data_IF_446663840973
#
_entry.id   IF_446663840973
#
_cell.length_a   1.000
_cell.length_b   1.000
_cell.length_c   1.000
_cell.angle_alpha   90.00
_cell.angle_beta   90.00
_cell.angle_gamma   90.00
#
_symmetry.space_group_name_H-M   'P 1'
#
loop_
_entity.id
_entity.type
_entity.pdbx_description
1 polymer ?
#
# COMPACT_ATOMS: atom_id res chain seq x y z
N UNK A 1 1.37 16.39 -25.28
CA UNK A 1 0.06 16.42 -24.87
C UNK A 1 -0.21 16.67 -23.45
N UNK A 2 -0.77 17.88 -23.39
CA UNK A 2 -0.83 18.90 -22.30
C UNK A 2 -2.25 18.02 -21.38
N UNK A 3 -1.94 17.26 -20.43
CA UNK A 3 -2.32 16.22 -19.77
C UNK A 3 -3.18 17.84 -18.63
N UNK A 4 -4.48 17.60 -18.65
CA UNK A 4 -5.08 18.24 -17.61
C UNK A 4 -5.25 17.65 -16.30
N UNK A 5 -3.99 17.08 -15.65
CA UNK A 5 -4.04 16.64 -14.65
C UNK A 5 -3.75 17.57 -13.26
N UNK A 6 -4.72 17.47 -12.78
CA UNK A 6 -4.99 17.84 -11.14
C UNK A 6 -5.22 17.06 -10.35
N UNK A 7 -4.05 17.13 -9.36
CA UNK A 7 -4.01 16.34 -7.84
C UNK A 7 -4.85 16.23 -7.21
N UNK A 8 -5.56 17.78 -6.95
CA UNK A 8 -6.85 18.24 -6.18
C UNK A 8 -7.96 17.49 -6.62
N UNK A 9 -8.27 17.36 -7.63
CA UNK A 9 -9.32 17.11 -8.29
C UNK A 9 -9.90 16.04 -9.15
N UNK A 10 -8.72 15.49 -9.89
CA UNK A 10 -8.75 14.41 -11.09
C UNK A 10 -8.04 12.93 -10.81
N UNK A 11 -6.68 13.15 -9.53
CA UNK A 11 -6.04 12.00 -9.07
C UNK A 11 -6.61 10.80 -8.78
N UNK A 12 -6.33 9.95 -8.49
CA UNK A 12 -6.72 8.96 -7.87
C UNK A 12 -4.88 8.07 -7.61
N UNK A 13 -4.55 8.12 -6.56
CA UNK A 13 -3.34 7.23 -6.48
C UNK A 13 -4.08 5.93 -5.70
N UNK A 14 -3.17 4.81 -6.39
CA UNK A 14 -2.88 3.55 -5.79
C UNK A 14 -1.91 3.21 -5.34
N UNK A 15 -1.66 2.45 -4.05
CA UNK A 15 -0.40 1.96 -3.64
C UNK A 15 -0.50 1.14 -2.84
N UNK A 16 1.03 -0.07 -2.69
CA UNK A 16 0.97 -1.08 -1.76
C UNK A 16 2.16 -0.35 -0.51
N UNK A 17 1.29 -0.97 0.65
CA UNK A 17 2.20 -0.40 1.61
C UNK A 17 2.22 -2.08 2.88
N UNK A 18 3.19 -1.81 2.72
CA UNK A 18 3.94 -2.94 3.96
C UNK A 18 3.86 -2.58 5.78
N UNK A 19 3.27 -3.08 6.48
CA UNK A 19 3.07 -3.22 8.06
C UNK A 19 3.59 -4.21 8.42
N UNK A 20 4.54 -3.83 9.45
CA UNK A 20 5.14 -4.97 10.63
C UNK A 20 5.37 -4.40 11.72
N UNK A 21 5.17 -5.68 12.81
CA UNK A 21 5.30 -5.25 14.41
C UNK A 21 6.37 -5.07 14.77
N UNK A 22 6.98 -4.76 14.02
CA UNK A 22 8.76 -4.37 14.32
C UNK A 22 9.04 -3.12 14.33
N UNK A 23 8.08 -2.25 13.04
CA UNK A 23 8.31 -0.59 12.42
C UNK A 23 8.09 0.51 14.40
N UNK A 24 7.82 -0.21 15.17
CA UNK A 24 7.32 0.30 16.62
C UNK A 24 8.83 0.92 16.98
N UNK A 25 9.13 2.21 16.97
CA UNK A 25 9.99 2.58 17.41
C UNK A 25 10.40 2.09 19.38
N UNK A 26 10.76 2.01 19.65
CA UNK A 26 11.17 1.66 21.29
C UNK A 26 12.04 2.41 21.16
N UNK A 27 11.71 3.31 22.67
CA UNK A 27 12.56 4.79 22.87
C UNK A 27 12.35 4.34 24.59
N UNK A 28 13.65 3.88 24.78
CA UNK A 28 13.68 3.64 26.54
C UNK A 28 14.23 4.94 27.42
N UNK A 29 13.85 5.48 28.42
CA UNK A 29 14.77 6.41 29.44
C UNK A 29 15.71 5.57 30.15
N UNK A 30 16.85 5.77 30.38
CA UNK A 30 17.70 4.88 31.48
C UNK A 30 18.67 6.15 32.26
N UNK A 31 18.78 6.12 33.58
CA UNK A 31 19.26 6.81 34.43
C UNK A 31 20.40 7.29 33.83
N UNK A 32 20.81 8.65 33.76
CA UNK A 32 22.38 9.02 33.94
C UNK A 32 23.50 8.03 34.76
N UNK A 33 24.60 7.90 34.07
CA UNK A 33 25.55 6.93 34.34
C UNK A 33 25.23 5.61 34.61
N UNK A 34 24.52 4.70 33.74
CA UNK A 34 24.36 3.65 33.62
C UNK A 34 23.89 2.83 32.58
N UNK A 35 23.72 2.12 32.02
CA UNK A 35 24.09 1.47 30.93
C UNK A 35 22.80 1.08 30.30
N UNK A 36 22.32 0.98 29.29
CA UNK A 36 20.58 0.94 28.45
C UNK A 36 21.07 -0.61 27.84
N UNK A 37 20.06 -1.15 28.61
CA UNK A 37 20.16 -2.60 27.73
C UNK A 37 18.84 -2.79 27.32
N UNK A 38 18.83 -3.00 25.49
CA UNK A 38 17.61 -3.11 24.63
C UNK A 38 17.67 -4.24 24.54
N UNK A 39 16.27 -5.16 25.00
CA UNK A 39 16.34 -6.59 24.30
C UNK A 39 15.35 -6.07 23.08
N UNK A 40 16.22 -6.86 21.76
CA UNK A 40 15.47 -6.66 20.74
C UNK A 40 14.77 -7.49 20.10
N UNK A 41 13.43 -7.89 20.24
CA UNK A 41 12.98 -9.41 19.75
C UNK A 41 13.36 -9.58 18.42
N UNK A 42 14.03 -10.64 18.46
CA UNK A 42 14.71 -11.59 16.86
C UNK A 42 13.44 -12.05 16.49
N UNK A 43 12.36 -11.94 16.18
CA UNK A 43 11.49 -13.03 15.79
C UNK A 43 11.09 -12.11 14.25
N UNK A 44 10.97 -12.60 13.18
CA UNK A 44 10.41 -12.70 12.19
C UNK A 44 9.31 -11.73 11.94
N UNK A 45 8.94 -10.40 12.40
CA UNK A 45 7.52 -10.61 12.04
C UNK A 45 7.10 -10.51 11.07
N UNK A 46 5.69 -11.20 11.13
CA UNK A 46 4.71 -11.04 10.15
C UNK A 46 4.54 -10.09 9.73
N UNK A 47 4.72 -9.85 8.42
CA UNK A 47 4.36 -8.83 7.69
C UNK A 47 3.11 -8.62 6.94
N UNK A 48 2.14 -7.57 7.02
CA UNK A 48 0.93 -7.35 6.64
C UNK A 48 0.89 -6.77 5.39
N UNK A 49 0.77 -6.87 4.09
CA UNK A 49 0.27 -6.00 3.00
C UNK A 49 -1.02 -5.16 2.54
N UNK A 50 -0.92 -3.79 2.55
CA UNK A 50 -2.33 -3.33 1.87
C UNK A 50 -2.38 -2.64 1.23
N UNK A 51 -2.95 -2.75 0.07
CA UNK A 51 -2.98 -2.25 -1.32
C UNK A 51 -4.50 -1.11 -0.91
N UNK A 52 -4.33 0.30 -1.53
CA UNK A 52 -5.28 0.92 -1.36
C UNK A 52 -4.91 2.21 -2.30
N UNK A 53 -6.30 2.53 -2.15
CA UNK A 53 -6.49 3.87 -3.59
C UNK A 53 -7.32 4.96 -3.08
N UNK A 54 -6.64 6.15 -2.95
CA UNK A 54 -7.17 7.60 -2.17
C UNK A 54 -7.20 8.12 -3.72
N UNK A 55 -8.19 9.55 -3.48
CA UNK A 55 -8.49 10.15 -3.89
C UNK A 55 -8.28 11.59 -2.59
N UNK A 56 -8.34 13.07 -2.86
CA UNK A 56 -7.80 14.25 -2.38
C UNK A 56 -9.01 14.21 -1.38
N UNK A 57 -10.27 13.77 -1.44
CA UNK A 57 -11.57 13.79 -0.33
C UNK A 57 -11.42 12.58 0.53
N UNK A 58 -10.81 11.52 0.47
CA UNK A 58 -10.33 10.37 1.04
C UNK A 58 -9.99 9.25 0.43
N UNK A 59 -10.55 7.60 1.30
CA UNK A 59 -10.13 6.60 0.96
C UNK A 59 -11.02 5.96 -0.15
N UNK A 60 -10.81 5.57 -1.18
CA UNK A 60 -11.71 4.85 -2.10
C UNK A 60 -12.12 3.16 -1.91
N UNK A 61 -11.01 2.47 -1.56
CA UNK A 61 -10.70 1.46 -1.28
C UNK A 61 -9.35 0.70 -0.58
N UNK A 62 -9.56 -0.45 0.32
CA UNK A 62 -9.13 -0.72 1.21
C UNK A 62 -8.50 -2.10 1.18
N UNK A 63 -7.37 -3.09 0.35
CA UNK A 63 -7.60 -4.38 1.41
C UNK A 63 -6.48 -4.76 1.93
N UNK A 64 -6.49 -4.82 2.76
CA UNK A 64 -5.61 -5.79 3.58
C UNK A 64 -5.28 -7.89 3.49
N UNK A 65 -4.11 -7.70 3.18
CA UNK A 65 -3.60 -8.95 3.33
C UNK A 65 -2.66 -9.60 3.78
N UNK A 66 -3.21 -10.38 4.72
CA UNK A 66 -2.23 -11.23 5.83
C UNK A 66 -1.07 -12.10 5.16
N UNK A 67 -0.27 -12.29 6.03
CA UNK A 67 0.88 -13.43 5.36
C UNK A 67 -0.08 -15.09 5.54
N UNK A 68 0.01 -15.61 4.46
CA UNK A 68 -0.55 -17.06 4.35
C UNK A 68 0.82 -17.67 5.14
N UNK A 69 -0.11 -18.94 6.03
CA UNK A 69 0.80 -19.36 6.64
C UNK A 69 1.62 -20.62 5.17
N UNK A 70 2.25 -20.77 5.06
CA UNK A 70 3.04 -21.66 3.45
C UNK A 70 2.75 -22.84 4.75
N UNK A 71 2.61 -24.22 3.93
CA UNK A 71 2.30 -25.58 4.52
C UNK A 71 3.87 -26.02 4.06
N UNK A 72 4.80 -26.15 4.72
CA UNK A 72 5.91 -26.71 4.96
C UNK A 72 6.12 -27.95 4.18
N UNK A 73 4.78 -28.45 3.47
CA UNK A 73 5.30 -29.75 3.03
C UNK A 73 5.86 -29.49 1.70
N UNK A 74 5.91 -28.41 0.79
CA UNK A 74 6.44 -27.76 -0.46
C UNK A 74 7.40 -26.86 -0.66
N UNK A 75 8.51 -27.87 -0.55
CA UNK A 75 9.71 -26.67 -1.01
C UNK A 75 9.21 -26.05 -2.35
N UNK A 76 8.89 -25.60 -2.59
CA UNK A 76 9.19 -24.16 -3.13
C UNK A 76 7.79 -23.04 -3.52
N UNK A 77 8.50 -21.68 -2.76
CA UNK A 77 8.10 -20.56 -3.49
C UNK A 77 7.39 -19.64 -2.33
N UNK A 78 8.79 -18.98 -1.80
CA UNK A 78 8.20 -17.52 -1.29
C UNK A 78 7.11 -17.24 -0.77
N UNK A 79 6.25 -17.59 -0.11
CA UNK A 79 4.92 -17.25 0.12
C UNK A 79 4.42 -15.56 1.15
N UNK A 80 3.12 -14.80 0.50
CA UNK A 80 3.03 -13.63 0.94
C UNK A 80 3.23 -12.13 -0.09
N UNK A 81 3.74 -12.38 -1.34
CA UNK A 81 4.13 -10.95 -2.21
C UNK A 81 2.56 -10.78 -3.26
N UNK A 82 2.23 -9.87 -3.39
CA UNK A 82 1.41 -9.50 -4.18
C UNK A 82 1.89 -9.54 -5.30
N UNK A 83 1.05 -10.66 -6.19
CA UNK A 83 1.16 -11.06 -7.68
C UNK A 83 0.38 -10.37 -8.34
N UNK A 84 0.43 -10.19 -9.62
CA UNK A 84 -0.16 -9.32 -10.62
C UNK A 84 -1.37 -9.42 -10.43
N UNK A 85 -1.98 -10.62 -10.72
CA UNK A 85 -3.54 -10.98 -10.39
C UNK A 85 -4.21 -10.43 -9.03
N UNK A 86 -3.45 -10.38 -8.14
CA UNK A 86 -3.82 -10.04 -6.79
C UNK A 86 -3.97 -8.09 -7.05
N UNK A 87 -3.26 -7.68 -7.36
CA UNK A 87 -3.43 -6.21 -8.23
C UNK A 87 -4.13 -5.95 -8.94
N UNK A 88 -4.45 -6.58 -10.07
CA UNK A 88 -5.33 -6.61 -11.23
C UNK A 88 -6.75 -6.61 -10.89
N UNK A 89 -6.79 -7.62 -9.65
CA UNK A 89 -8.43 -7.54 -8.98
C UNK A 89 -8.37 -6.41 -7.83
N UNK A 90 -7.58 -5.67 -7.23
CA UNK A 90 -7.70 -4.73 -6.80
C UNK A 90 -7.86 -3.40 -7.14
N UNK A 91 -7.62 -3.46 -8.92
CA UNK A 91 -7.64 -1.99 -9.64
C UNK A 91 -9.09 -2.78 -10.38
N UNK A 92 -9.86 -3.32 -10.45
CA UNK A 92 -11.01 -3.66 -10.95
C UNK A 92 -12.31 -3.53 -9.94
N UNK A 93 -11.39 -4.10 -8.49
CA UNK A 93 -13.03 -3.85 -7.81
C UNK A 93 -12.73 -2.26 -7.17
N UNK A 94 -11.50 -1.37 -7.55
CA UNK A 94 -11.74 0.01 -7.31
C UNK A 94 -12.32 0.89 -8.35
N UNK A 95 -12.54 0.49 -9.60
CA UNK A 95 -12.99 0.52 -10.72
C UNK A 95 -14.42 0.55 -10.44
N UNK A 96 -14.82 -1.15 -10.20
CA UNK A 96 -16.55 -0.88 -9.66
C UNK A 96 -16.93 0.04 -8.81
N UNK A 97 -16.06 0.59 -7.93
CA UNK A 97 -16.55 1.70 -6.77
C UNK A 97 -16.41 2.79 -7.48
N UNK A 98 -16.04 3.03 -8.58
CA UNK A 98 -15.72 4.28 -9.27
C UNK A 98 -16.92 4.76 -9.94
N UNK A 99 -17.08 3.69 -10.73
CA UNK A 99 -18.00 3.41 -11.54
C UNK A 99 -19.41 3.64 -11.24
N UNK A 100 -19.90 3.28 -10.06
CA UNK A 100 -21.00 3.77 -9.50
C UNK A 100 -21.12 5.47 -9.34
N UNK A 101 -20.17 6.30 -9.72
CA UNK A 101 -20.37 7.66 -9.57
C UNK A 101 -19.51 8.19 -10.73
N UNK A 102 -20.59 9.19 -11.34
CA UNK A 102 -20.21 9.85 -12.66
C UNK A 102 -18.94 11.04 -12.53
N UNK A 103 -18.63 11.70 -11.30
CA UNK A 103 -17.42 11.98 -11.12
C UNK A 103 -16.19 11.57 -10.80
N UNK A 104 -16.20 10.32 -11.37
CA UNK A 104 -14.49 9.98 -10.73
C UNK A 104 -14.65 9.45 -12.58
N UNK A 105 -15.25 9.41 -13.75
CA UNK A 105 -15.31 9.02 -14.60
C UNK A 105 -14.02 9.44 -15.91
N UNK A 106 -14.25 10.76 -15.19
CA UNK A 106 -12.72 11.67 -15.82
C UNK A 106 -11.48 11.87 -14.72
N UNK A 107 -11.43 10.64 -13.94
CA UNK A 107 -10.10 10.65 -13.20
C UNK A 107 -8.88 9.61 -14.03
N UNK A 108 -8.02 10.30 -13.58
CA UNK A 108 -6.48 9.43 -13.89
C UNK A 108 -6.21 8.57 -12.61
N UNK A 109 -5.81 7.81 -13.13
CA UNK A 109 -5.25 6.24 -11.92
C UNK A 109 -3.96 6.55 -12.37
N UNK A 110 -2.96 6.82 -10.90
CA UNK A 110 -1.91 6.94 -11.05
C UNK A 110 -1.44 6.19 -9.71
N UNK A 111 -0.05 5.52 -10.28
CA UNK A 111 0.72 4.36 -9.64
C UNK A 111 2.09 4.83 -9.97
N UNK A 112 3.01 3.80 -9.15
CA UNK A 112 4.23 3.93 -9.06
C UNK A 112 4.44 3.04 -10.37
N UNK A 113 5.99 3.33 -11.03
CA UNK A 113 6.16 2.71 -12.11
C UNK A 113 7.12 1.25 -11.81
N UNK A 114 6.60 0.46 -10.91
CA UNK A 114 7.10 -1.00 -10.83
C UNK A 114 6.34 -2.06 -11.53
N UNK A 115 7.25 -2.92 -11.38
CA UNK A 115 6.44 -3.80 -13.03
C UNK A 115 5.91 -4.53 -12.59
N UNK A 116 5.00 -4.70 -11.43
CA UNK A 116 3.82 -5.33 -11.07
C UNK A 116 2.58 -4.70 -11.55
N UNK A 117 2.69 -3.12 -11.66
CA UNK A 117 1.87 -2.26 -12.50
C UNK A 117 1.18 -2.27 -13.45
N UNK A 118 2.56 -2.59 -14.56
CA UNK A 118 2.63 -2.49 -15.85
C UNK A 118 2.11 -3.79 -16.74
N UNK A 119 0.88 -4.42 -16.15
CA UNK A 119 0.09 -5.60 -16.70
C UNK A 119 -0.41 -5.14 -17.78
N UNK A 120 -0.40 -5.48 -19.46
CA UNK A 120 -1.29 -5.32 -20.32
C UNK A 120 -2.87 -5.64 -20.23
N UNK A 121 -3.30 -6.46 -19.29
CA UNK A 121 -4.39 -6.27 -18.94
C UNK A 121 -5.38 -5.25 -17.90
N UNK A 122 -4.12 -5.38 -17.25
CA UNK A 122 -4.65 -3.56 -16.62
C UNK A 122 -4.86 -2.19 -17.42
N UNK A 123 -3.88 -1.84 -18.39
CA UNK A 123 -3.73 -1.15 -19.10
C UNK A 123 -5.30 -1.33 -20.11
N UNK A 124 -5.58 -2.86 -20.37
CA UNK A 124 -6.95 -2.66 -21.43
C UNK A 124 -7.66 -2.54 -20.03
N UNK A 125 -7.90 -2.30 -19.47
CA UNK A 125 -9.07 -2.37 -18.08
C UNK A 125 -9.35 -1.34 -18.13
N UNK A 126 -8.47 -0.32 -17.86
CA UNK A 126 -8.73 1.30 -16.81
C UNK A 126 -8.87 1.97 -18.57
N UNK A 127 -8.23 1.75 -19.44
CA UNK A 127 -8.63 2.29 -21.50
C UNK A 127 -10.23 1.82 -21.32
N UNK A 128 -10.66 0.14 -21.54
CA UNK A 128 -12.28 -0.03 -21.39
C UNK A 128 -12.82 0.79 -20.58
N UNK A 129 -12.67 0.99 -19.30
CA UNK A 129 -13.80 1.59 -18.12
C UNK A 129 -13.69 3.81 -19.03
N UNK A 130 -12.59 4.32 -19.37
CA UNK A 130 -12.40 5.50 -19.89
C UNK A 130 -11.59 6.31 -18.58
N UNK A 131 -10.86 5.75 -17.83
CA UNK A 131 -9.85 6.53 -16.76
C UNK A 131 -8.45 6.43 -18.03
N UNK A 132 -8.07 7.39 -17.34
CA UNK A 132 -6.74 7.95 -18.17
C UNK A 132 -5.79 7.49 -16.92
N UNK A 133 -4.70 6.45 -17.18
CA UNK A 133 -2.78 6.11 -16.53
C UNK A 133 -1.73 6.82 -16.33
N UNK A 134 -1.58 7.57 -15.38
CA UNK A 134 -0.30 8.20 -15.12
C UNK A 134 0.43 6.99 -14.64
N UNK A 135 2.14 7.08 -14.60
CA UNK A 135 2.73 6.38 -13.82
C UNK A 135 4.10 7.76 -13.65
N UNK A 136 3.89 7.35 -12.37
CA UNK A 136 5.08 8.62 -11.39
C UNK A 136 6.80 8.18 -12.22
N UNK A 137 7.51 8.96 -12.11
CA UNK A 137 8.67 9.02 -12.64
C UNK A 137 9.19 7.99 -11.59
N UNK A 138 10.50 6.93 -11.60
CA UNK A 138 11.36 6.12 -11.38
C UNK A 138 12.14 6.81 -9.67
N UNK A 139 11.78 6.34 -8.67
CA UNK A 139 12.05 6.76 -7.61
C UNK A 139 11.59 8.16 -6.63
N UNK A 140 10.31 9.01 -7.55
CA UNK A 140 9.92 9.67 -6.92
C UNK A 140 8.52 9.93 -5.92
N UNK A 141 8.69 9.17 -4.40
CA UNK A 141 7.40 9.05 -3.60
C UNK A 141 7.22 10.62 -3.03
N UNK A 142 8.02 11.33 -3.24
CA UNK A 142 7.79 13.31 -2.91
C UNK A 142 6.14 13.00 -4.00
N UNK A 143 6.08 12.58 -5.31
CA UNK A 143 5.07 12.94 -5.78
C UNK A 143 4.03 12.09 -5.76
N UNK A 144 3.54 11.92 -4.74
CA UNK A 144 2.63 10.40 -4.17
C UNK A 144 2.10 10.80 -3.16
N UNK A 145 1.20 11.24 -2.96
CA UNK A 145 0.68 11.74 -1.62
C UNK A 145 -0.03 10.62 -0.98
N UNK A 146 0.02 9.76 -1.08
CA UNK A 146 -0.20 8.59 -0.19
C UNK A 146 0.60 8.31 0.41
N UNK A 147 1.72 8.11 0.10
CA UNK A 147 3.32 7.61 1.11
C UNK A 147 3.08 8.73 2.51
N UNK A 148 2.67 10.23 2.53
CA UNK A 148 2.30 11.12 3.71
C UNK A 148 0.92 10.47 4.57
N UNK A 149 0.11 9.81 3.46
CA UNK A 149 -0.93 9.52 4.15
C UNK A 149 -0.94 7.80 5.16
N UNK A 150 0.59 7.18 4.35
CA UNK A 150 0.63 6.22 4.88
C UNK A 150 2.01 6.38 6.20
N UNK A 151 2.71 7.41 6.26
CA UNK A 151 3.62 7.65 7.22
C UNK A 151 2.49 7.90 8.73
N UNK A 152 1.56 8.95 8.54
CA UNK A 152 0.30 9.07 9.07
C UNK A 152 0.15 7.79 10.04
N UNK A 153 -0.40 6.59 8.84
CA UNK A 153 -1.24 5.41 9.61
C UNK A 153 0.48 4.58 10.20
N UNK A 154 0.92 4.48 10.01
CA UNK A 154 2.57 4.01 10.62
C UNK A 154 2.55 4.27 11.49
N UNK A 155 2.99 5.41 11.53
CA UNK A 155 2.58 6.46 13.25
C UNK A 155 2.19 5.67 14.14
N UNK A 156 0.91 5.38 13.87
CA UNK A 156 -0.20 5.42 14.45
C UNK A 156 -0.23 3.89 14.70
N UNK A 157 0.10 3.03 14.03
CA UNK A 157 0.35 1.61 14.58
C UNK A 157 1.42 1.25 15.24
N UNK A 158 2.45 2.24 15.37
CA UNK A 158 3.55 2.04 16.27
C UNK A 158 3.58 2.28 17.69
N UNK A 159 2.13 2.90 18.06
CA UNK A 159 2.13 3.57 19.54
C UNK A 159 1.36 2.45 20.33
N UNK A 160 0.41 1.29 19.52
CA UNK A 160 -0.24 0.16 19.96
C UNK A 160 1.03 -0.77 20.46
N UNK A 161 0.25 -1.39 21.82
CA UNK A 161 0.97 -2.38 22.85
C UNK A 161 1.13 -3.99 21.65
N UNK A 162 2.48 -5.01 21.70
CA UNK A 162 1.95 -5.91 21.38
C UNK A 162 1.37 -6.76 21.83
N UNK A 163 0.36 -7.78 21.09
CA UNK A 163 -0.51 -8.39 21.25
C UNK A 163 0.98 -9.59 21.54
N UNK A 164 1.10 -10.27 22.75
CA UNK A 164 2.08 -11.52 22.88
C UNK A 164 1.63 -12.38 21.84
N UNK A 165 0.59 -12.48 21.46
CA UNK A 165 -0.02 -13.68 20.86
C UNK A 165 -0.96 -13.05 19.29
N UNK A 166 -0.43 -13.50 18.63
CA UNK A 166 -1.24 -13.74 17.37
C UNK A 166 -2.06 -14.68 16.84
N UNK A 167 -3.34 -13.77 16.87
CA UNK A 167 -4.94 -14.43 16.97
C UNK A 167 -4.91 -15.28 15.35
#
# INVERSE_FOLDING_TARGET
METDIDYFSNCIFIHEAAIHVNMKRTVAWFKISSRAEVVMPKTRAKTTTILEAIFPYGVISVKVRGPRAVNQNKKRKTGGGTVIGHYFNFICDTMDILDEHEEFKVCYIVMDNVPIHKNTDTEKEINRRGYGRVYLSPHSPELNPIEQFWSVCKSKTKREELLQEET
#
